data_IF_483685646473
#
_entry.id   IF_483685646473
#
_cell.length_a   1.000
_cell.length_b   1.000
_cell.length_c   1.000
_cell.angle_alpha   90.00
_cell.angle_beta   90.00
_cell.angle_gamma   90.00
#
_symmetry.space_group_name_H-M   'P 1'
#
loop_
_entity.id
_entity.type
_entity.pdbx_description
1 polymer ?
#
# COMPACT_ATOMS: atom_id res chain seq x y z
N UNK A 1 23.09 10.93 -1.25
CA UNK A 1 22.42 11.19 0.11
C UNK A 1 21.08 11.86 -0.37
N UNK A 2 20.25 11.14 -0.96
CA UNK A 2 18.77 11.64 -0.92
C UNK A 2 18.42 12.65 -0.33
N UNK A 3 17.10 13.35 -1.03
CA UNK A 3 16.63 15.10 -0.49
C UNK A 3 15.76 14.47 0.52
N UNK A 4 15.11 13.71 0.61
CA UNK A 4 13.68 13.32 1.19
C UNK A 4 13.56 12.21 2.80
N UNK A 5 14.09 11.08 1.65
CA UNK A 5 14.72 9.31 2.46
C UNK A 5 15.93 9.84 2.95
N UNK A 6 16.22 10.15 4.01
CA UNK A 6 17.37 10.51 4.10
C UNK A 6 18.66 9.84 4.59
N UNK A 7 18.13 7.68 4.38
CA UNK A 7 18.62 6.89 4.53
C UNK A 7 20.31 6.73 3.46
N UNK A 8 21.36 5.60 4.47
CA UNK A 8 22.26 5.17 3.12
C UNK A 8 21.78 4.10 2.15
N UNK A 9 22.52 3.37 1.23
CA UNK A 9 21.71 2.68 0.50
C UNK A 9 21.55 1.20 1.35
N UNK A 10 23.11 0.61 2.55
CA UNK A 10 22.92 -0.47 3.26
C UNK A 10 21.86 -0.37 4.48
N UNK A 11 21.58 0.69 4.66
CA UNK A 11 20.16 0.85 5.46
C UNK A 11 18.44 0.31 5.35
N UNK A 12 18.36 0.19 3.39
CA UNK A 12 17.74 0.20 2.92
C UNK A 12 17.79 -1.85 2.31
N UNK A 13 16.30 -1.97 1.91
CA UNK A 13 16.32 -3.47 1.59
C UNK A 13 15.77 -3.01 0.27
N UNK A 14 15.70 -3.95 -0.79
CA UNK A 14 15.15 -4.09 -1.99
C UNK A 14 13.80 -4.35 -1.78
N UNK A 15 13.46 -4.74 -0.73
CA UNK A 15 11.89 -5.20 -0.29
C UNK A 15 11.44 -3.50 0.63
N UNK A 16 10.20 -3.57 0.04
CA UNK A 16 9.76 -1.87 0.95
C UNK A 16 8.59 -2.14 1.29
N UNK A 17 7.38 -2.03 2.56
CA UNK A 17 6.36 -1.55 2.85
C UNK A 17 5.85 -0.21 2.58
N UNK A 18 5.27 0.29 2.19
CA UNK A 18 5.10 1.47 1.89
C UNK A 18 3.63 1.90 2.71
N UNK A 19 3.59 2.13 3.81
CA UNK A 19 2.48 2.35 4.82
C UNK A 19 2.38 4.45 4.53
N UNK A 20 0.84 4.78 4.34
CA UNK A 20 1.09 6.30 4.08
C UNK A 20 0.95 6.67 6.01
N UNK A 21 0.98 6.31 6.74
CA UNK A 21 0.87 6.37 7.90
C UNK A 21 2.72 5.70 8.71
N UNK A 22 2.84 6.94 9.54
CA UNK A 22 4.00 6.68 10.27
C UNK A 22 3.79 5.65 11.27
N UNK A 23 2.92 5.95 11.48
CA UNK A 23 2.38 4.41 13.28
C UNK A 23 2.37 2.81 12.69
N UNK A 24 1.73 2.91 11.51
CA UNK A 24 1.35 2.00 10.50
C UNK A 24 3.21 1.66 10.19
N UNK A 25 3.95 2.23 9.34
CA UNK A 25 5.26 2.00 9.26
C UNK A 25 6.00 1.17 10.58
N UNK A 26 5.66 1.60 11.57
CA UNK A 26 6.37 1.02 13.09
C UNK A 26 5.41 -0.08 13.15
N UNK A 27 4.22 -0.56 13.19
CA UNK A 27 3.61 -1.82 13.26
C UNK A 27 4.19 -2.84 12.32
N UNK A 28 4.55 -2.21 11.32
CA UNK A 28 4.93 -3.33 10.07
C UNK A 28 6.48 -3.55 11.01
N UNK A 29 7.21 -2.66 11.21
CA UNK A 29 8.42 -2.81 11.46
C UNK A 29 8.75 -3.82 12.91
N UNK A 30 7.71 -3.66 14.29
CA UNK A 30 7.94 -3.95 15.31
C UNK A 30 7.35 -6.27 15.07
N UNK A 31 7.26 -6.22 13.59
CA UNK A 31 7.55 -7.77 13.30
C UNK A 31 9.17 -8.15 13.12
N UNK A 32 9.79 -6.78 12.66
CA UNK A 32 11.10 -7.53 12.26
C UNK A 32 12.22 -7.79 13.47
N UNK A 33 12.91 -8.55 13.28
CA UNK A 33 14.28 -8.92 14.19
C UNK A 33 15.43 -7.67 14.44
N UNK A 34 15.98 -7.21 15.20
CA UNK A 34 17.24 -6.11 15.12
C UNK A 34 16.09 -4.97 14.24
N UNK A 35 14.99 -4.41 14.58
CA UNK A 35 14.31 -3.39 13.99
C UNK A 35 15.44 -2.17 14.41
N UNK A 36 15.78 -1.60 13.22
CA UNK A 36 16.28 -0.20 13.38
C UNK A 36 15.38 1.04 12.78
N UNK A 37 15.23 2.15 13.19
CA UNK A 37 14.31 3.30 13.01
C UNK A 37 15.61 3.98 12.18
N UNK A 38 16.28 4.21 11.01
CA UNK A 38 17.15 4.38 10.08
C UNK A 38 17.24 6.25 9.28
N UNK A 39 15.73 6.36 9.60
CA UNK A 39 15.23 7.94 9.07
C UNK A 39 13.90 8.67 9.37
N UNK A 40 13.83 9.84 9.91
CA UNK A 40 12.65 10.28 10.60
C UNK A 40 12.95 11.58 9.74
N UNK A 41 12.83 12.04 8.63
CA UNK A 41 12.24 13.60 7.68
C UNK A 41 11.48 13.87 7.38
N UNK A 42 11.01 15.09 7.86
CA UNK A 42 9.98 15.43 6.62
C UNK A 42 8.61 15.01 6.14
N UNK A 43 8.17 14.10 7.67
CA UNK A 43 6.94 13.49 7.70
C UNK A 43 7.20 11.72 7.46
N UNK A 44 8.49 12.02 6.54
CA UNK A 44 8.85 10.05 6.32
C UNK A 44 9.69 9.47 7.16
N UNK A 45 9.12 8.17 7.56
CA UNK A 45 9.79 7.43 9.01
C UNK A 45 10.00 6.15 7.85
N UNK A 46 11.78 5.67 8.35
CA UNK A 46 11.86 4.53 7.69
C UNK A 46 12.53 3.84 8.74
N UNK A 47 12.22 2.30 8.90
CA UNK A 47 12.10 1.50 9.79
C UNK A 47 13.22 0.25 8.65
N UNK A 48 14.12 -0.37 9.10
CA UNK A 48 14.61 -1.50 8.92
C UNK A 48 14.79 -3.05 9.58
N UNK A 49 14.95 -4.04 9.26
CA UNK A 49 15.02 -5.21 9.90
C UNK A 49 14.83 -6.51 9.23
N UNK A 50 15.12 -7.65 9.94
CA UNK A 50 14.88 -8.52 9.33
C UNK A 50 13.41 -9.47 10.16
N UNK A 51 12.81 -10.38 8.70
CA UNK A 51 11.31 -10.69 9.01
C UNK A 51 11.62 -12.59 8.47
N UNK A 52 11.87 -13.48 9.29
CA UNK A 52 12.45 -14.50 8.88
C UNK A 52 13.77 -14.78 8.04
N UNK A 53 14.95 -14.02 8.31
CA UNK A 53 15.81 -14.09 7.30
C UNK A 53 15.66 -13.42 6.75
N UNK A 54 14.43 -12.39 6.03
CA UNK A 54 14.96 -11.45 4.88
C UNK A 54 15.19 -10.25 5.27
N UNK A 55 15.81 -9.81 5.04
CA UNK A 55 16.14 -7.82 5.17
C UNK A 55 15.07 -7.60 4.61
N UNK A 56 14.42 -6.53 5.25
CA UNK A 56 12.99 -5.65 4.98
C UNK A 56 12.69 -4.37 5.50
N UNK A 57 12.36 -3.36 4.38
CA UNK A 57 12.15 -2.01 5.07
C UNK A 57 10.98 -1.50 4.93
N UNK A 58 10.40 -0.66 5.91
CA UNK A 58 9.47 -0.38 6.29
C UNK A 58 8.98 1.46 6.16
N UNK A 59 8.71 1.77 5.21
CA UNK A 59 8.90 3.55 5.00
C UNK A 59 7.37 4.02 4.79
N UNK A 60 7.43 4.91 6.22
CA UNK A 60 6.05 5.69 5.90
C UNK A 60 6.16 6.94 5.17
N UNK A 61 5.25 7.01 4.00
CA UNK A 61 5.36 7.73 3.05
C UNK A 61 4.53 9.15 3.27
N UNK A 62 3.54 9.40 3.92
CA UNK A 62 2.53 10.28 3.84
C UNK A 62 1.08 10.23 3.11
N UNK A 63 0.48 10.73 2.67
CA UNK A 63 -0.40 10.56 2.17
C UNK A 63 -0.18 11.75 0.66
N UNK A 64 -0.87 10.68 -0.60
CA UNK A 64 -0.96 11.43 -1.80
C UNK A 64 0.19 10.82 -2.31
N UNK A 65 -0.14 10.98 -3.76
CA UNK A 65 0.29 10.81 -4.86
C UNK A 65 1.90 11.04 -4.70
N UNK A 66 2.10 12.57 -4.78
CA UNK A 66 3.45 13.05 -4.42
C UNK A 66 4.43 12.43 -3.77
N UNK A 67 3.99 12.28 -2.54
CA UNK A 67 5.00 12.02 -1.46
C UNK A 67 5.16 10.81 -2.04
N UNK A 68 4.78 9.59 -2.25
CA UNK A 68 4.69 8.24 -2.55
C UNK A 68 5.78 8.02 -3.96
N UNK A 69 5.43 9.35 -4.82
CA UNK A 69 6.17 9.24 -5.98
C UNK A 69 8.06 9.52 -5.39
N UNK A 70 8.26 10.53 -4.58
CA UNK A 70 9.37 10.92 -4.11
C UNK A 70 9.83 9.81 -3.16
N UNK A 71 9.24 9.15 -2.19
CA UNK A 71 9.71 7.92 -1.56
C UNK A 71 10.12 6.84 -2.54
N UNK A 72 9.35 6.37 -3.46
CA UNK A 72 9.47 5.49 -4.51
C UNK A 72 11.01 5.63 -5.29
N UNK A 73 11.05 6.52 -5.74
CA UNK A 73 12.03 7.00 -6.62
C UNK A 73 13.48 7.14 -5.74
N UNK A 74 13.79 7.95 -4.39
CA UNK A 74 14.18 8.08 -3.55
C UNK A 74 15.15 6.19 -2.90
N UNK A 75 13.83 5.64 -3.01
CA UNK A 75 14.31 4.59 -1.79
C UNK A 75 14.96 2.97 -3.26
N UNK A 76 14.50 3.38 -4.61
CA UNK A 76 14.86 2.92 -5.37
C UNK A 76 16.30 3.34 -6.27
N UNK A 77 16.60 4.53 -6.16
CA UNK A 77 18.01 4.68 -6.03
C UNK A 77 18.88 4.10 -5.05
N UNK A 78 18.64 3.75 -3.84
CA UNK A 78 18.94 3.06 -2.97
C UNK A 78 19.07 1.79 -2.82
N UNK A 79 18.12 1.16 -3.93
CA UNK A 79 18.23 -0.34 -4.49
C UNK A 79 17.12 -1.17 -4.29
N UNK A 80 16.40 -0.30 -3.78
CA UNK A 80 14.63 -0.70 -3.45
C UNK A 80 14.47 -0.94 -5.05
N UNK A 81 13.45 -2.12 -5.07
CA UNK A 81 13.13 -2.39 -6.26
C UNK A 81 11.59 -2.95 -6.42
N UNK A 82 11.23 -3.74 -5.41
CA UNK A 82 9.75 -4.41 -4.60
C UNK A 82 9.00 -3.32 -3.93
N UNK A 83 7.98 -2.87 -3.83
CA UNK A 83 7.29 -1.98 -3.12
C UNK A 83 5.51 -2.46 -2.84
N UNK A 84 5.49 -2.58 -1.78
CA UNK A 84 3.98 -3.13 -1.34
C UNK A 84 3.59 -2.20 -0.53
N UNK A 85 2.46 -1.53 -0.46
CA UNK A 85 1.46 -0.14 -0.10
C UNK A 85 0.37 -1.25 0.88
N UNK A 86 0.88 -0.74 2.28
CA UNK A 86 -0.16 -1.66 3.25
C UNK A 86 -1.25 -0.37 3.61
N UNK A 87 -2.19 0.29 3.30
CA UNK A 87 -3.14 0.90 3.68
C UNK A 87 -4.16 0.78 4.57
N UNK A 88 -4.95 1.99 4.27
CA UNK A 88 -6.73 1.81 4.87
C UNK A 88 -6.89 2.33 3.60
N UNK A 89 -8.05 1.96 3.72
CA UNK A 89 -9.26 2.13 2.09
C UNK A 89 -10.65 2.88 2.81
N UNK A 90 -11.34 3.66 2.54
CA UNK A 90 -13.01 3.68 2.23
C UNK A 90 -13.22 2.49 1.45
N UNK A 91 -14.49 2.46 1.53
CA UNK A 91 -15.48 1.35 0.38
C UNK A 91 -16.64 1.62 -0.17
N UNK A 92 -16.78 0.35 -1.11
CA UNK A 92 -17.99 1.26 -1.94
C UNK A 92 -19.25 0.01 -1.85
N UNK A 93 -19.40 -0.76 -2.03
CA UNK A 93 -20.24 -2.12 -1.85
C UNK A 93 -20.61 -2.29 -0.48
N UNK A 94 -22.12 -2.59 -0.33
CA UNK A 94 -22.54 -3.00 0.66
C UNK A 94 -22.38 -3.76 1.44
N UNK A 95 -21.61 -4.80 0.80
CA UNK A 95 -21.42 -6.10 1.96
C UNK A 95 -20.23 -5.92 2.67
N UNK A 96 -19.47 -4.50 2.59
CA UNK A 96 -18.02 -4.39 2.63
C UNK A 96 -18.02 -3.76 3.85
N UNK A 97 -17.40 -4.20 5.09
CA UNK A 97 -17.23 -3.67 6.54
C UNK A 97 -16.14 -3.05 6.84
N UNK A 98 -15.85 -2.31 8.45
CA UNK A 98 -14.94 -1.98 8.59
C UNK A 98 -13.71 -3.12 9.25
N UNK A 99 -12.44 -3.43 8.91
CA UNK A 99 -11.57 -3.89 9.04
C UNK A 99 -11.49 -5.18 8.46
N UNK A 100 -12.39 -4.87 6.83
CA UNK A 100 -12.42 -6.42 5.78
C UNK A 100 -10.65 -6.08 5.25
N UNK A 101 -10.54 -6.90 4.77
CA UNK A 101 -8.90 -7.21 3.47
C UNK A 101 -9.24 -7.27 2.81
N UNK A 102 -8.35 -5.95 2.17
CA UNK A 102 -8.61 -6.02 0.46
C UNK A 102 -7.36 -5.99 0.06
N UNK A 103 -6.99 -6.68 -1.21
CA UNK A 103 -6.32 -6.81 -2.15
C UNK A 103 -6.41 -6.13 -3.89
N UNK A 104 -5.69 -5.29 -3.77
CA UNK A 104 -5.90 -4.59 -4.71
C UNK A 104 -5.21 -4.85 -6.07
N UNK A 105 -6.33 -5.94 -7.50
CA UNK A 105 -6.13 -6.16 -8.60
C UNK A 105 -5.80 -4.98 -10.04
N UNK A 106 -5.88 -3.87 -9.47
CA UNK A 106 -5.86 -2.55 -10.26
C UNK A 106 -6.79 -1.72 -9.39
N UNK A 107 -6.22 -0.08 -10.44
CA UNK A 107 -6.88 1.26 -9.61
C UNK A 107 -7.31 1.74 -11.14
N UNK A 108 -8.17 1.91 -10.39
CA UNK A 108 -9.04 3.58 -11.12
C UNK A 108 -8.18 4.81 -10.87
N UNK A 109 -7.87 5.44 -11.78
CA UNK A 109 -6.61 6.98 -11.42
C UNK A 109 -7.39 8.23 -11.83
N UNK A 110 -7.74 8.44 -10.67
CA UNK A 110 -8.47 10.06 -10.30
C UNK A 110 -7.26 11.11 -9.79
N UNK A 111 -5.92 10.26 -9.43
CA UNK A 111 -5.09 10.95 -9.25
C UNK A 111 -4.22 11.46 -10.30
N UNK A 112 -3.54 13.13 -9.89
CA UNK A 112 -2.77 13.69 -11.26
C UNK A 112 -0.85 13.18 -11.08
N UNK A 113 -0.60 12.30 -9.97
CA UNK A 113 0.58 12.58 -9.83
C UNK A 113 1.44 11.24 -11.14
N UNK A 114 0.41 10.32 -11.15
CA UNK A 114 0.64 9.17 -12.10
C UNK A 114 0.89 9.85 -13.42
N UNK A 115 -0.32 10.51 -13.84
CA UNK A 115 -0.03 11.61 -14.83
C UNK A 115 1.51 11.80 -15.30
N UNK A 116 2.24 12.51 -14.85
CA UNK A 116 3.22 12.76 -15.38
C UNK A 116 4.54 11.66 -15.42
N UNK A 117 3.90 10.63 -15.12
CA UNK A 117 4.94 9.33 -15.59
C UNK A 117 4.01 8.26 -16.53
N UNK A 118 3.20 8.33 -16.91
CA UNK A 118 2.43 7.86 -18.20
C UNK A 118 0.75 8.37 -18.49
N UNK A 119 0.50 8.30 -19.70
CA UNK A 119 -0.98 8.43 -19.97
C UNK A 119 -1.70 8.04 -19.44
N UNK A 120 -2.92 8.51 -19.13
CA UNK A 120 -4.09 8.59 -18.02
C UNK A 120 -4.66 7.15 -18.64
N UNK A 121 -4.35 6.85 -20.27
CA UNK A 121 -5.16 5.54 -20.65
C UNK A 121 -4.32 4.26 -20.10
N UNK A 122 -2.72 4.45 -19.66
CA UNK A 122 -2.06 3.36 -19.08
C UNK A 122 -2.53 2.69 -18.23
N UNK A 123 -2.88 2.00 -17.75
CA UNK A 123 -3.78 0.97 -16.75
C UNK A 123 -2.88 1.31 -15.68
N UNK A 124 -3.01 1.16 -14.31
CA UNK A 124 -2.74 1.02 -12.90
C UNK A 124 -2.84 -0.14 -12.30
N UNK A 125 -1.97 -0.99 -12.58
CA UNK A 125 -1.79 -2.67 -12.21
C UNK A 125 -0.90 -2.95 -11.35
N UNK A 126 -0.91 -4.22 -9.91
CA UNK A 126 0.23 -4.92 -9.63
C UNK A 126 0.96 -5.10 -10.41
N UNK A 127 2.00 -5.49 -10.14
CA UNK A 127 2.96 -6.90 -10.56
C UNK A 127 1.95 -8.03 -10.21
N UNK A 128 1.61 -8.98 -11.05
CA UNK A 128 1.02 -10.04 -11.30
C UNK A 128 1.96 -11.31 -10.11
N UNK A 129 3.20 -11.00 -10.40
CA UNK A 129 4.11 -11.84 -8.87
C UNK A 129 3.35 -11.74 -7.53
N UNK A 130 3.75 -9.85 -7.10
CA UNK A 130 3.47 -9.62 -6.06
C UNK A 130 1.57 -9.99 -5.93
N UNK A 131 1.08 -9.39 -6.40
CA UNK A 131 -0.23 -10.06 -6.42
C UNK A 131 -0.81 -11.29 -5.75
N UNK A 132 -0.56 -12.27 -6.53
CA UNK A 132 -0.48 -13.60 -6.74
C UNK A 132 -0.42 -14.13 -5.07
N UNK A 133 1.68 -13.76 -4.62
CA UNK A 133 1.97 -13.63 -3.63
C UNK A 133 0.80 -12.96 -2.10
N UNK A 134 0.41 -12.13 -2.31
CA UNK A 134 -0.83 -11.71 -1.05
C UNK A 134 -1.90 -12.55 -1.16
N UNK A 135 -2.33 -12.65 -2.45
CA UNK A 135 -3.60 -14.11 -2.47
C UNK A 135 -2.86 -15.42 -1.79
N UNK A 136 -2.31 -15.81 -2.07
CA UNK A 136 -2.01 -17.25 -1.51
C UNK A 136 -1.23 -16.89 0.46
N UNK A 137 -0.64 -15.79 0.43
CA UNK A 137 -0.45 -15.61 1.56
C UNK A 137 -1.80 -15.41 2.80
N UNK A 138 -2.54 -14.25 2.17
CA UNK A 138 -3.53 -14.55 2.59
C UNK A 138 -4.41 -16.26 3.11
N UNK A 139 -4.52 -17.20 1.54
CA UNK A 139 -5.42 -18.10 2.06
C UNK A 139 -4.46 -18.80 2.90
N UNK A 140 -3.46 -18.70 2.56
CA UNK A 140 -2.80 -19.72 3.96
C UNK A 140 -2.81 -19.19 5.43
N UNK A 141 -2.85 -18.09 5.56
CA UNK A 141 -3.44 -17.31 7.07
C UNK A 141 -4.85 -17.81 7.61
N UNK A 142 -5.46 -18.38 6.43
CA UNK A 142 -7.00 -18.33 6.88
C UNK A 142 -7.92 -16.90 6.72
N UNK A 143 -7.20 -15.76 6.90
CA UNK A 143 -7.91 -14.50 6.29
C UNK A 143 -8.83 -14.14 4.96
N UNK A 144 -9.94 -13.96 5.36
CA UNK A 144 -11.31 -13.80 4.73
C UNK A 144 -10.88 -12.55 3.74
N UNK A 145 -10.91 -12.42 2.72
CA UNK A 145 -10.22 -11.10 1.87
C UNK A 145 -10.82 -11.29 0.71
N UNK A 146 -10.83 -9.78 -0.11
CA UNK A 146 -11.53 -9.20 -1.42
C UNK A 146 -10.24 -9.05 -2.19
N UNK A 147 -10.46 -9.20 -3.34
CA UNK A 147 -9.89 -8.94 -4.64
C UNK A 147 -10.80 -7.97 -5.29
N UNK A 148 -10.03 -7.19 -5.68
CA UNK A 148 -10.44 -6.13 -6.79
C UNK A 148 -10.11 -4.92 -7.51
N UNK A 149 -10.79 -4.04 -8.18
CA UNK A 149 -10.39 -2.69 -9.08
C UNK A 149 -10.64 -2.18 -7.38
N UNK A 150 -9.31 -0.91 -7.19
CA UNK A 150 -9.70 0.25 -6.50
C UNK A 150 -9.79 1.25 -7.40
N UNK A 151 -10.15 2.39 -6.64
CA UNK A 151 -9.68 3.98 -7.04
C UNK A 151 -9.00 4.59 -5.97
N UNK A 152 -7.69 5.28 -7.15
CA UNK A 152 -6.89 6.12 -5.99
C UNK A 152 -7.27 8.25 -6.48
N UNK A 153 -7.48 8.62 -5.83
CA UNK A 153 -7.79 10.16 -5.96
C UNK A 153 -6.98 11.36 -5.05
N UNK A 154 -6.73 12.24 -5.22
CA UNK A 154 -6.28 13.41 -4.16
C UNK A 154 -6.95 14.20 -3.84
N UNK A 155 -8.13 14.05 -3.90
CA UNK A 155 -8.96 14.91 -2.64
C UNK A 155 -10.11 14.15 -1.89
N UNK A 156 -9.38 13.94 -0.78
CA UNK A 156 -10.24 13.47 0.45
C UNK A 156 -11.53 14.17 0.57
N UNK A 157 -11.84 15.12 0.55
CA UNK A 157 -12.85 16.54 1.15
C UNK A 157 -13.25 16.77 -0.35
N UNK A 158 -13.37 16.32 -1.51
CA UNK A 158 -13.95 16.41 -2.60
C UNK A 158 -15.69 16.52 -2.30
N UNK A 159 -15.91 17.93 -3.23
CA UNK A 159 -17.43 17.89 -3.22
C UNK A 159 -18.12 16.73 -3.87
N UNK A 160 -18.97 16.30 -3.17
CA UNK A 160 -19.72 14.76 -3.79
C UNK A 160 -21.40 15.48 -4.24
N UNK A 161 -21.55 15.47 -5.43
CA UNK A 161 -23.03 15.84 -5.74
C UNK A 161 -24.52 14.96 -5.21
N UNK A 162 -25.47 15.12 -4.43
CA UNK A 162 -26.15 14.59 -3.65
C UNK A 162 -27.11 14.05 -4.71
N UNK A 163 -27.07 12.21 -4.09
CA UNK A 163 -27.87 11.94 -5.22
C UNK A 163 -27.74 11.47 -6.55
N UNK A 164 -26.38 11.82 -6.51
CA UNK A 164 -25.99 11.25 -7.69
C UNK A 164 -25.81 9.58 -7.91
N UNK A 165 -25.85 9.42 -8.88
CA UNK A 165 -25.44 7.87 -9.16
C UNK A 165 -24.29 7.52 -9.08
N UNK A 166 -23.89 6.24 -8.38
CA UNK A 166 -22.49 6.48 -7.46
C UNK A 166 -21.89 5.21 -9.09
N UNK A 167 -21.57 5.79 -9.95
CA UNK A 167 -20.97 4.40 -11.39
C UNK A 167 -19.71 3.78 -10.80
N UNK A 168 -19.09 4.41 -9.53
CA UNK A 168 -17.86 3.34 -9.02
C UNK A 168 -18.08 2.30 -8.20
N UNK A 169 -19.82 2.25 -6.94
CA UNK A 169 -20.14 1.35 -7.17
C UNK A 169 -20.61 0.02 -7.94
N UNK A 170 -21.57 0.72 -8.89
CA UNK A 170 -22.18 -0.11 -9.90
C UNK A 170 -21.21 -0.72 -10.94
N UNK A 171 -19.52 0.04 -11.39
CA UNK A 171 -18.92 -0.63 -12.06
C UNK A 171 -17.77 -1.40 -10.77
N UNK A 172 -18.39 -1.69 -9.46
CA UNK A 172 -18.21 -3.39 -8.46
C UNK A 172 -16.23 -2.67 -8.17
N UNK A 173 -15.95 -1.18 -8.13
CA UNK A 173 -14.74 -0.51 -7.56
C UNK A 173 -15.15 -1.45 -5.65
N UNK A 174 -14.08 -1.79 -5.11
CA UNK A 174 -14.25 -2.31 -3.52
C UNK A 174 -13.37 -1.58 -2.69
N UNK A 175 -12.36 -0.57 -3.50
CA UNK A 175 -11.80 0.35 -2.56
C UNK A 175 -11.47 1.60 -2.90
N UNK A 176 -11.32 2.63 -2.13
CA UNK A 176 -10.90 4.08 -2.36
C UNK A 176 -9.77 4.37 -1.48
N UNK A 177 -8.83 4.96 -1.52
CA UNK A 177 -7.46 5.30 -1.39
C UNK A 177 -6.84 6.78 -2.25
N UNK A 178 -5.27 7.18 -1.77
CA UNK A 178 -4.91 8.09 -2.40
C UNK A 178 -3.36 8.21 -3.11
N UNK A 179 -3.27 6.47 -3.37
CA UNK A 179 -1.59 6.56 -3.62
C UNK A 179 -1.29 5.24 -4.65
N UNK A 180 -2.35 4.07 -4.84
CA UNK A 180 -1.68 3.04 -5.42
C UNK A 180 -2.01 3.42 -7.14
N UNK A 181 -2.43 3.91 -7.37
CA UNK A 181 -2.28 4.70 -8.79
C UNK A 181 -0.91 5.51 -9.48
N UNK A 182 -0.84 6.19 -8.46
CA UNK A 182 1.20 6.21 -8.41
C UNK A 182 1.89 5.51 -8.32
N UNK A 183 1.75 4.58 -6.91
CA UNK A 183 2.79 3.43 -6.89
C UNK A 183 2.62 2.16 -8.25
N UNK A 184 1.87 2.17 -8.85
CA UNK A 184 1.56 1.03 -9.83
C UNK A 184 2.03 1.69 -11.33
N UNK A 185 2.06 2.79 -11.39
CA UNK A 185 2.20 3.59 -12.48
C UNK A 185 3.74 3.80 -12.80
N UNK A 186 4.24 4.63 -11.74
CA UNK A 186 5.70 4.81 -11.13
C UNK A 186 6.45 3.14 -11.31
N UNK A 187 5.85 2.31 -10.91
CA UNK A 187 6.41 0.78 -10.61
C UNK A 187 6.34 0.16 -11.89
N UNK A 188 5.61 0.65 -12.71
CA UNK A 188 5.78 -0.14 -14.38
C UNK A 188 6.39 0.88 -15.15
N UNK A 189 6.79 2.35 -14.91
CA UNK A 189 7.14 2.49 -15.72
C UNK A 189 9.00 2.78 -15.51
N UNK A 190 9.36 2.20 -14.11
CA UNK A 190 10.62 1.93 -13.76
C UNK A 190 11.23 0.98 -14.06
N UNK A 191 9.77 -0.20 -13.86
CA UNK A 191 10.17 -1.54 -14.11
C UNK A 191 10.77 -2.23 -12.67
N UNK A 192 10.05 -1.74 -11.55
CA UNK A 192 9.82 -2.23 -10.27
C UNK A 192 8.78 -3.11 -9.81
N UNK A 193 9.09 -4.01 -9.09
CA UNK A 193 7.46 -4.59 -9.17
C UNK A 193 6.93 -3.70 -7.31
N UNK A 194 5.38 -4.01 -7.48
CA UNK A 194 4.55 -3.18 -6.78
C UNK A 194 3.23 -4.13 -6.50
N UNK A 195 2.67 -3.95 -5.60
CA UNK A 195 1.48 -4.42 -4.98
C UNK A 195 0.68 -3.25 -4.08
N UNK A 196 -0.56 -3.77 -3.53
CA UNK A 196 -1.20 -3.21 -2.60
C UNK A 196 -2.04 -3.78 -2.16
N UNK A 197 -2.40 -3.69 -0.30
CA UNK A 197 -3.42 -4.67 0.34
C UNK A 197 -4.02 -3.34 1.44
N UNK A 198 -5.14 -3.59 2.07
CA UNK A 198 -5.99 -2.48 2.32
C UNK A 198 -6.92 -3.39 3.48
N UNK A 199 -6.98 -2.47 4.83
CA UNK A 199 -7.82 -2.39 5.70
C UNK A 199 -8.88 -1.57 5.37
N UNK A 200 -10.27 -2.11 5.01
CA UNK A 200 -11.54 -0.81 5.19
C UNK A 200 -11.45 -0.25 6.36
N UNK A 201 -11.84 1.18 6.74
CA UNK A 201 -11.73 2.13 7.35
C UNK A 201 -12.86 2.59 7.59
N UNK A 202 -13.99 2.27 7.00
CA UNK A 202 -15.49 2.58 6.98
C UNK A 202 -16.16 1.72 6.32
N UNK A 203 -17.90 1.94 6.27
CA UNK A 203 -18.70 1.98 5.07
C UNK A 203 -18.59 2.29 3.95
N UNK A 204 -19.98 2.10 3.26
CA UNK A 204 -20.27 3.31 1.92
C UNK A 204 -20.70 4.62 2.34
N UNK A 205 -21.17 4.85 3.35
CA UNK A 205 -21.93 5.94 4.38
C UNK A 205 -21.06 6.49 5.42
N UNK A 206 -20.59 5.89 5.96
CA UNK A 206 -19.63 6.40 7.08
C UNK A 206 -18.14 6.33 6.99
N UNK A 207 -17.34 7.48 6.66
CA UNK A 207 -16.05 7.21 6.69
C UNK A 207 -15.11 7.48 7.66
N UNK A 208 -14.16 6.54 7.77
CA UNK A 208 -13.28 6.27 9.10
C UNK A 208 -14.05 6.37 10.72
N UNK A 209 -15.20 5.69 10.91
CA UNK A 209 -15.11 5.88 12.12
C UNK A 209 -14.66 4.70 12.92
N UNK A 210 -14.31 3.97 12.57
CA UNK A 210 -14.18 2.65 12.79
C UNK A 210 -11.98 2.38 13.03
N UNK A 211 -11.45 3.53 13.05
CA UNK A 211 -10.34 3.60 13.25
C UNK A 211 -9.82 3.06 14.87
N UNK A 212 -10.36 3.25 16.03
CA UNK A 212 -10.38 2.86 17.71
C UNK A 212 -10.83 1.55 17.54
N UNK A 213 -11.73 1.06 16.34
CA UNK A 213 -12.49 0.04 16.82
C UNK A 213 -11.23 -1.80 16.27
N UNK A 214 -12.26 -2.83 17.23
CA UNK A 214 -11.05 -4.00 17.80
C UNK A 214 -11.15 -4.42 15.86
N UNK A 215 -12.02 -4.54 15.43
CA UNK A 215 -12.08 -5.48 14.14
C UNK A 215 -11.66 -4.60 13.31
N UNK A 216 -11.37 -3.26 13.30
CA UNK A 216 -10.11 -2.41 12.72
C UNK A 216 -8.85 -3.09 12.97
N UNK A 217 -8.98 -2.63 13.83
CA UNK A 217 -7.39 -3.24 14.49
C UNK A 217 -6.56 -4.36 14.31
N UNK A 218 -7.09 -5.49 13.93
CA UNK A 218 -7.76 -6.65 13.75
C UNK A 218 -7.51 -7.27 12.42
N UNK A 219 -8.53 -6.32 11.60
CA UNK A 219 -7.98 -6.09 10.05
C UNK A 219 -6.99 -5.74 9.83
N UNK A 220 -5.93 -4.72 10.78
CA UNK A 220 -5.05 -3.86 10.05
C UNK A 220 -4.07 -4.80 10.43
N UNK A 221 -4.09 -6.03 11.30
CA UNK A 221 -2.85 -6.31 11.76
C UNK A 221 -2.91 -7.90 10.45
N UNK A 222 -4.33 -7.99 10.43
CA UNK A 222 -3.90 -9.32 9.25
C UNK A 222 -3.83 -9.18 7.71
N UNK A 223 -3.46 -7.78 7.69
CA UNK A 223 -3.26 -7.19 6.09
C UNK A 223 -1.60 -6.78 6.13
N UNK A 224 -1.34 -6.63 7.21
CA UNK A 224 0.12 -6.51 8.10
C UNK A 224 0.78 -7.82 7.98
N UNK A 225 0.39 -8.81 8.41
CA UNK A 225 0.85 -10.31 8.56
C UNK A 225 0.61 -10.83 6.86
N UNK A 226 -0.28 -10.91 6.02
CA UNK A 226 -0.49 -11.09 4.66
C UNK A 226 0.72 -10.11 4.04
N UNK A 227 0.52 -8.62 3.75
CA UNK A 227 2.12 -8.40 3.54
C UNK A 227 3.16 -8.73 3.52
N UNK A 228 3.96 -9.30 4.90
CA UNK A 228 4.84 -9.81 5.50
C UNK A 228 5.45 -11.47 5.01
N UNK A 229 4.40 -11.90 4.72
CA UNK A 229 4.36 -13.01 4.85
C UNK A 229 4.59 -13.26 3.03
N UNK A 230 3.66 -12.49 2.80
CA UNK A 230 4.09 -12.65 0.43
C UNK A 230 5.15 -11.78 0.26
N UNK A 231 5.80 -10.75 1.46
CA UNK A 231 7.43 -10.08 0.77
C UNK A 231 8.64 -11.40 0.92
N UNK A 232 8.27 -11.89 2.22
CA UNK A 232 9.10 -13.11 2.46
C UNK A 232 8.93 -14.41 1.10
N UNK A 233 7.59 -14.85 0.65
CA UNK A 233 7.97 -15.35 -0.22
C UNK A 233 8.65 -15.29 -1.62
N UNK A 234 8.51 -14.03 -2.17
CA UNK A 234 8.77 -12.99 -3.79
C UNK A 234 10.10 -12.99 -3.10
N UNK A 235 10.79 -13.06 -1.66
CA UNK A 235 12.53 -12.72 -1.09
C UNK A 235 12.68 -14.20 -2.08
N UNK A 236 12.06 -15.13 -0.99
CA UNK A 236 12.65 -16.72 -1.31
C UNK A 236 12.67 -16.89 -2.72
N UNK A 237 11.56 -17.12 -3.38
CA UNK A 237 11.43 -16.87 -5.47
C UNK A 237 13.02 -16.40 -5.59
N UNK A 238 13.17 -15.18 -5.33
CA UNK A 238 14.37 -14.47 -5.93
C UNK A 238 15.43 -15.13 -5.54
N UNK A 239 15.78 -16.17 -4.35
CA UNK A 239 16.73 -16.87 -4.20
C UNK A 239 17.71 -16.86 -2.73
N UNK A 240 16.82 -15.83 -1.88
CA UNK A 240 16.80 -15.54 -0.28
C UNK A 240 16.64 -16.27 0.76
#
# INVERSE_FOLDING_TARGET
MEFHVLCQPEQVSRYVFCPGDQARAKLIADHFDKMEKVADNRGIVVYSGYYDGVFMTSCGTGMGGPVVAIALEELAHMGSDTFIRVGSCGVFQDYQMPGDTIIATGTYRAGGTANNYLPLAFPAVPTFSVLRKLVEAAESLDVPFTVGVGMAGDAFYAPREPGGRNIFKEAGIVSVEMESDTLFVVGAYRGWRTGAIYTSDGTPTEIKPAWGHERYQKGQEDAIQIALKGMRELARADGL
#
